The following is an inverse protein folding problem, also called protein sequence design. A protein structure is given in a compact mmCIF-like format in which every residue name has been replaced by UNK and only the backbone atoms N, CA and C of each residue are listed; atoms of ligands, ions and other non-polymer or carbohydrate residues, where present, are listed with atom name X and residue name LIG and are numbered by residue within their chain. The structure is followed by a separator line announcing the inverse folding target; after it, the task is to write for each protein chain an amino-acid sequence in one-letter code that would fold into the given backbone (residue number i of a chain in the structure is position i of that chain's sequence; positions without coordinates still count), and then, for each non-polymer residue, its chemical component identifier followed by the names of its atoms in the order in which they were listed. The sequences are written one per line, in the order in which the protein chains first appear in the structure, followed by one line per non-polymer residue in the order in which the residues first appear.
data_IF_180117717157
#
_entry.id   IF_180117717157
#
_cell.length_a   1.000
_cell.length_b   1.000
_cell.length_c   1.000
_cell.angle_alpha   90.00
_cell.angle_beta   90.00
_cell.angle_gamma   90.00
#
_symmetry.space_group_name_H-M   'P 1'
#
loop_
_entity.id
_entity.type
_entity.pdbx_description
1 polymer ?
#
# COMPACT_ATOMS: atom_id res chain seq x y z
N UNK A 1 -10.82 -57.04 -20.26
CA UNK A 1 -9.95 -55.67 -20.26
C UNK A 1 -10.48 -54.70 -19.49
N UNK A 2 -9.49 -54.36 -18.32
CA UNK A 2 -8.63 -54.15 -16.83
C UNK A 2 -9.89 -52.68 -16.81
N UNK A 3 -10.29 -52.29 -15.58
CA UNK A 3 -10.34 -51.33 -14.84
C UNK A 3 -9.11 -50.57 -14.59
N UNK A 4 -8.85 -49.52 -14.20
CA UNK A 4 -8.27 -48.57 -13.56
C UNK A 4 -8.69 -46.84 -13.81
N UNK A 5 -9.42 -46.58 -12.96
CA UNK A 5 -9.44 -45.78 -11.56
C UNK A 5 -8.36 -44.42 -12.12
N UNK A 6 -9.56 -43.22 -11.47
CA UNK A 6 -9.06 -42.06 -10.90
C UNK A 6 -8.14 -40.57 -11.55
N UNK A 7 -8.72 -39.79 -11.13
CA UNK A 7 -8.51 -38.39 -10.96
C UNK A 7 -7.05 -38.08 -11.68
N UNK A 8 -7.09 -37.01 -12.51
CA UNK A 8 -6.34 -36.20 -12.56
C UNK A 8 -6.31 -35.03 -11.91
N UNK A 9 -5.26 -34.27 -11.63
CA UNK A 9 -5.28 -33.15 -10.12
C UNK A 9 -5.46 -31.72 -10.77
N UNK A 10 -6.28 -30.86 -10.21
CA UNK A 10 -6.43 -29.78 -10.58
C UNK A 10 -5.04 -29.03 -10.23
N UNK A 11 -3.89 -28.39 -10.73
CA UNK A 11 -2.92 -27.37 -10.43
C UNK A 11 -3.51 -26.28 -9.45
N UNK A 12 -4.13 -26.36 -8.17
CA UNK A 12 -4.14 -25.06 -7.18
C UNK A 12 -2.52 -24.79 -7.46
N UNK A 13 -2.82 -23.59 -8.28
CA UNK A 13 -1.21 -22.36 -7.96
C UNK A 13 -2.16 -21.13 -7.62
N UNK A 14 -1.70 -20.94 -6.69
CA UNK A 14 -2.36 -20.00 -6.39
C UNK A 14 -1.86 -18.19 -6.42
N UNK A 15 -2.14 -18.11 -6.88
CA UNK A 15 -1.85 -16.54 -7.90
C UNK A 15 -2.45 -15.00 -6.63
N UNK A 16 -2.87 -15.60 -5.83
CA UNK A 16 -3.50 -14.53 -4.62
C UNK A 16 -2.34 -14.21 -3.53
N UNK A 17 -1.37 -14.56 -3.81
CA UNK A 17 -0.23 -14.04 -2.87
C UNK A 17 0.95 -12.81 -2.81
N UNK A 18 0.53 -12.19 -4.05
CA UNK A 18 1.48 -10.92 -4.49
C UNK A 18 0.88 -9.46 -4.60
N UNK A 19 -0.85 -9.59 -3.50
CA UNK A 19 -1.32 -8.62 -2.57
C UNK A 19 -0.80 -7.84 -1.57
N UNK A 20 -0.10 -8.97 -1.04
CA UNK A 20 0.74 -8.94 0.65
C UNK A 20 1.89 -8.20 0.90
N UNK A 21 2.63 -8.56 -0.46
CA UNK A 21 4.00 -7.45 0.40
C UNK A 21 4.16 -6.49 -0.12
N UNK A 22 3.15 -5.60 -0.43
CA UNK A 22 3.35 -3.89 -0.50
C UNK A 22 2.77 -3.58 0.88
N UNK A 23 2.18 -4.07 1.59
CA UNK A 23 1.87 -3.54 3.16
C UNK A 23 2.61 -3.13 3.96
N UNK A 24 3.66 -3.97 3.96
CA UNK A 24 4.37 -4.37 4.66
C UNK A 24 5.42 -3.35 5.63
N UNK A 25 5.37 -2.04 5.22
CA UNK A 25 5.95 -0.43 5.60
C UNK A 25 4.91 0.32 6.06
N UNK A 26 3.35 0.43 5.64
CA UNK A 26 2.54 1.18 5.66
C UNK A 26 1.64 1.08 6.88
N UNK A 27 2.21 1.48 8.28
CA UNK A 27 1.09 1.25 8.96
C UNK A 27 0.58 2.59 9.64
N UNK A 28 -0.45 2.28 10.20
CA UNK A 28 -1.02 3.91 10.63
C UNK A 28 -0.46 4.50 11.28
N UNK A 29 0.55 3.94 12.03
CA UNK A 29 1.27 5.30 12.07
C UNK A 29 2.42 6.06 11.37
N UNK A 30 2.39 5.51 10.00
CA UNK A 30 3.24 6.46 9.29
C UNK A 30 2.68 6.68 7.79
N UNK A 31 0.92 6.25 7.68
CA UNK A 31 0.48 6.46 6.26
C UNK A 31 -0.60 7.97 6.58
N UNK A 32 -0.26 8.59 5.75
CA UNK A 32 -0.82 9.98 6.15
C UNK A 32 -2.40 10.53 5.17
N UNK A 33 -3.50 10.43 5.30
CA UNK A 33 -4.66 10.86 4.96
C UNK A 33 -5.09 11.85 4.45
N UNK A 34 -5.20 13.04 2.88
CA UNK A 34 -5.08 13.52 2.36
C UNK A 34 -6.92 13.89 1.34
N UNK A 35 -7.22 14.87 1.25
CA UNK A 35 -8.13 15.58 0.55
C UNK A 35 -7.65 16.31 -0.60
N UNK A 36 -7.97 15.97 -2.11
CA UNK A 36 -7.12 16.92 -2.96
C UNK A 36 -7.18 18.79 -2.75
N UNK A 37 -6.73 18.89 -2.88
CA UNK A 37 -6.80 21.22 -2.92
C UNK A 37 -8.05 21.12 -4.06
N UNK A 38 -9.12 21.68 -3.74
CA UNK A 38 -10.10 22.68 -4.87
C UNK A 38 -9.36 22.46 -6.56
N UNK A 39 -9.75 22.07 -7.40
CA UNK A 39 -9.02 22.17 -8.61
C UNK A 39 -7.85 21.19 -9.25
N UNK A 40 -8.06 20.79 -7.55
CA UNK A 40 -6.79 19.68 -8.38
C UNK A 40 -7.14 18.77 -9.44
N UNK A 41 -6.11 18.12 -10.01
CA UNK A 41 -6.55 17.22 -11.29
C UNK A 41 -5.44 15.95 -10.82
N UNK A 42 -6.34 14.63 -11.73
CA UNK A 42 -5.56 13.47 -10.77
C UNK A 42 -4.15 13.33 -11.34
N UNK A 43 -3.57 13.84 -12.27
CA UNK A 43 -2.25 13.64 -12.97
C UNK A 43 -1.68 14.24 -11.64
N UNK A 44 -1.73 15.43 -11.46
CA UNK A 44 -1.06 15.82 -10.66
C UNK A 44 -1.83 16.18 -9.44
N UNK A 45 -1.97 15.69 -8.47
CA UNK A 45 -2.17 15.66 -6.84
C UNK A 45 -2.12 16.90 -6.43
N UNK A 46 -2.84 17.76 -5.54
CA UNK A 46 -2.22 19.08 -4.88
C UNK A 46 -3.10 18.19 -3.75
N UNK A 47 -1.94 18.35 -2.37
CA UNK A 47 -2.61 17.56 -1.16
C UNK A 47 -3.47 19.05 -0.44
N UNK A 48 -4.41 18.47 0.30
CA UNK A 48 -5.18 19.55 0.53
C UNK A 48 -5.12 19.24 1.94
N UNK A 49 -6.39 19.01 2.76
CA UNK A 49 -6.66 19.28 3.85
C UNK A 49 -6.05 17.55 4.38
N UNK A 50 -5.75 17.50 5.42
CA UNK A 50 -5.24 16.15 6.14
C UNK A 50 -6.31 15.47 7.10
N UNK A 51 -7.03 14.16 7.21
CA UNK A 51 -7.53 13.61 7.88
C UNK A 51 -6.75 12.51 9.11
N UNK A 52 -7.80 12.66 10.08
CA UNK A 52 -7.15 12.23 10.91
C UNK A 52 -6.64 9.99 10.69
N UNK A 53 -8.00 9.75 9.82
CA UNK A 53 -7.55 8.40 9.52
C UNK A 53 -8.43 8.34 8.40
N UNK A 54 -7.93 6.92 8.04
CA UNK A 54 -9.02 6.49 6.56
C UNK A 54 -9.96 6.19 6.53
N UNK A 55 -10.84 6.09 7.46
CA UNK A 55 -12.15 6.22 7.97
C UNK A 55 -12.90 7.09 7.76
N UNK A 56 -12.30 8.54 8.28
CA UNK A 56 -12.96 9.68 7.99
C UNK A 56 -12.40 10.32 6.48
N UNK A 57 -11.26 9.96 5.82
CA UNK A 57 -11.28 10.15 4.35
C UNK A 57 -11.82 9.51 3.58
N UNK A 58 -12.11 8.08 3.88
CA UNK A 58 -13.44 7.21 3.46
C UNK A 58 -14.74 8.33 3.32
N UNK A 59 -15.27 8.73 3.94
CA UNK A 59 -16.39 9.16 4.60
C UNK A 59 -16.45 11.12 3.63
N UNK A 60 -15.35 11.40 4.16
CA UNK A 60 -15.22 12.92 3.59
C UNK A 60 -14.96 12.82 1.61
N UNK A 61 -14.28 11.78 1.07
CA UNK A 61 -14.17 11.26 -0.10
C UNK A 61 -15.47 11.34 -1.05
N UNK A 62 -16.32 9.88 0.07
CA UNK A 62 -17.25 9.75 -0.85
C UNK A 62 -18.59 10.80 -0.78
N UNK A 63 -18.66 11.83 0.01
CA UNK A 63 -19.78 12.58 0.71
C UNK A 63 -19.19 14.08 -0.58
N UNK A 64 -18.13 13.98 -0.90
CA UNK A 64 -17.94 14.88 -2.19
C UNK A 64 -17.59 14.27 -3.41
N UNK A 65 -17.68 12.77 -3.23
CA UNK A 65 -17.72 12.85 -4.92
C UNK A 65 -15.97 12.55 -5.03
N UNK A 66 -15.43 13.05 -4.18
CA UNK A 66 -13.44 12.81 -4.61
C UNK A 66 -12.99 11.52 -4.21
N UNK A 67 -11.47 11.40 -4.73
CA UNK A 67 -10.76 10.76 -4.14
C UNK A 67 -10.27 11.06 -2.73
N UNK A 68 -9.61 10.10 -2.18
CA UNK A 68 -8.04 11.07 -1.55
C UNK A 68 -7.09 10.45 -1.46
N UNK A 69 -6.34 10.63 -1.13
CA UNK A 69 -4.60 10.48 -1.14
C UNK A 69 -3.98 9.92 -0.38
N UNK A 70 -3.58 8.70 -0.21
CA UNK A 70 -2.40 8.45 0.94
C UNK A 70 -0.64 8.55 0.63
N UNK A 71 -0.41 9.45 1.81
CA UNK A 71 1.22 9.76 1.69
C UNK A 71 1.71 9.10 2.73
N UNK A 72 2.99 8.45 2.87
CA UNK A 72 4.15 7.88 3.29
C UNK A 72 5.66 8.51 3.18
N UNK A 73 6.29 9.02 4.37
CA UNK A 73 7.06 9.76 4.19
C UNK A 73 8.37 8.17 4.22
N UNK A 74 9.73 8.53 3.68
CA UNK A 74 10.52 7.24 3.24
C UNK A 74 12.19 8.09 3.28
N UNK A 75 12.75 7.38 4.30
CA UNK A 75 14.03 7.76 4.03
C UNK A 75 15.04 6.71 4.00
N UNK A 76 15.74 6.75 2.69
CA UNK A 76 17.16 5.92 2.65
C UNK A 76 18.41 5.71 3.28
N UNK A 77 17.89 4.43 4.28
CA UNK A 77 19.31 4.43 4.81
C UNK A 77 20.09 3.11 4.73
N UNK A 78 21.64 3.19 5.09
CA UNK A 78 22.30 2.78 4.88
C UNK A 78 22.49 1.26 6.18
N UNK A 79 22.71 -0.21 5.40
CA UNK A 79 22.42 -1.34 6.16
C UNK A 79 23.60 -2.23 5.80
N UNK A 80 24.61 -1.52 6.52
CA UNK A 80 25.93 -2.70 6.26
C UNK A 80 26.00 -3.92 7.19
N UNK A 81 25.84 -5.23 6.65
CA UNK A 81 25.66 -6.37 6.98
C UNK A 81 27.08 -6.86 6.49
N UNK A 82 27.74 -6.90 7.29
CA UNK A 82 29.43 -7.41 7.20
C UNK A 82 29.69 -6.76 5.71
N UNK A 83 30.40 -6.96 5.20
CA UNK A 83 31.18 -6.24 4.00
C UNK A 83 30.27 -5.71 2.49
N UNK A 84 28.91 -5.74 2.37
CA UNK A 84 28.30 -5.34 1.93
C UNK A 84 27.42 -4.25 2.96
N UNK A 85 27.43 -2.90 1.95
CA UNK A 85 26.60 -1.81 1.99
C UNK A 85 25.75 -2.27 1.48
N UNK A 86 24.21 -2.18 2.04
CA UNK A 86 23.14 -1.83 1.18
C UNK A 86 22.20 -0.48 1.47
N UNK A 87 22.00 0.01 0.02
CA UNK A 87 20.49 0.77 0.87
C UNK A 87 19.32 0.67 0.90
N UNK A 88 18.98 0.61 2.10
CA UNK A 88 17.02 0.18 2.46
C UNK A 88 16.58 1.26 2.81
N UNK A 89 14.98 1.12 2.42
CA UNK A 89 13.81 1.95 2.42
C UNK A 89 13.39 2.14 4.04
N UNK A 90 13.28 2.83 4.87
CA UNK A 90 12.83 3.52 5.93
C UNK A 90 11.60 3.94 6.03
N UNK A 91 9.87 3.47 6.54
CA UNK A 91 9.23 4.40 6.71
C UNK A 91 9.50 5.35 8.21
N UNK A 92 9.11 7.10 7.77
CA UNK A 92 8.86 7.79 8.87
C UNK A 92 7.93 7.59 9.68
N UNK A 93 7.74 7.14 11.00
CA UNK A 93 6.42 7.70 11.86
C UNK A 93 6.50 8.63 12.34
N UNK A 94 5.06 8.61 12.57
CA UNK A 94 4.45 10.53 12.95
C UNK A 94 5.17 10.37 14.47
N UNK A 95 5.94 11.52 14.70
CA UNK A 95 6.51 12.16 15.74
C UNK A 95 5.17 12.52 16.72
#
# INVERSE_FOLDING_TARGET
MDGTKAANDSPAGSSERNGRRRRWEMTSENVRYFLPKPGSTGEKPELGQEMASEGEALVQAFKSGQVFYTLVAWKAVPEINGNEPKIVKQALSRS
#
